data_IF_711157446573
#
_entry.id   IF_711157446573
#
_cell.length_a   1.000
_cell.length_b   1.000
_cell.length_c   1.000
_cell.angle_alpha   90.00
_cell.angle_beta   90.00
_cell.angle_gamma   90.00
#
_symmetry.space_group_name_H-M   'P 1'
#
loop_
_entity.id
_entity.type
_entity.pdbx_description
1 polymer ?
#
# COMPACT_ATOMS: atom_id res chain seq x y z
N UNK A 1 16.81 -18.89 -14.45
CA UNK A 1 16.42 -19.03 -12.69
C UNK A 1 16.88 -19.11 -11.54
N UNK A 2 18.39 -19.87 -11.30
CA UNK A 2 19.03 -19.33 -10.22
C UNK A 2 19.43 -17.94 -9.81
N UNK A 3 20.09 -17.43 -11.00
CA UNK A 3 20.18 -15.87 -10.68
C UNK A 3 18.64 -15.15 -10.35
N UNK A 4 18.01 -15.38 -10.93
CA UNK A 4 16.50 -14.44 -10.08
C UNK A 4 16.00 -14.90 -8.99
N UNK A 5 16.36 -16.09 -8.86
CA UNK A 5 16.29 -16.30 -7.57
C UNK A 5 16.98 -15.92 -6.28
N UNK A 6 18.49 -16.17 -6.59
CA UNK A 6 19.42 -15.21 -5.63
C UNK A 6 18.79 -13.51 -5.90
N UNK A 7 18.64 -12.94 -6.80
CA UNK A 7 18.64 -11.42 -6.72
C UNK A 7 17.59 -10.98 -5.78
N UNK A 8 16.20 -12.03 -5.74
CA UNK A 8 14.87 -12.01 -4.96
C UNK A 8 15.32 -12.51 -3.85
N UNK A 9 16.03 -13.28 -3.17
CA UNK A 9 16.15 -13.28 -2.26
C UNK A 9 17.61 -12.31 -1.33
N UNK A 10 18.33 -11.37 -2.14
CA UNK A 10 19.01 -10.54 -1.42
C UNK A 10 18.39 -9.26 -1.79
N UNK A 11 17.48 -9.24 -2.53
CA UNK A 11 16.44 -7.84 -2.49
C UNK A 11 16.21 -7.58 -0.77
N UNK A 12 15.55 -8.70 -0.53
CA UNK A 12 15.43 -8.76 1.21
C UNK A 12 16.19 -8.07 1.87
N UNK A 13 17.61 -8.09 2.02
CA UNK A 13 18.64 -7.06 2.71
C UNK A 13 17.93 -5.59 2.26
N UNK A 14 17.39 -5.04 1.09
CA UNK A 14 16.90 -3.91 1.68
C UNK A 14 16.11 -3.31 2.80
N UNK A 15 14.99 -3.92 3.04
CA UNK A 15 13.75 -3.66 3.99
C UNK A 15 14.62 -4.54 5.34
N UNK A 16 15.30 -5.69 5.27
CA UNK A 16 15.55 -6.49 6.65
C UNK A 16 16.94 -5.33 7.41
N UNK A 17 18.02 -4.88 6.52
CA UNK A 17 19.52 -4.48 6.64
C UNK A 17 19.71 -2.67 6.28
N UNK A 18 18.92 -1.82 5.16
CA UNK A 18 19.13 -0.79 4.84
C UNK A 18 18.02 -0.19 4.97
N UNK A 19 17.24 -0.31 5.09
CA UNK A 19 16.00 0.40 6.17
C UNK A 19 15.95 0.40 7.10
N UNK A 20 15.47 1.70 7.88
CA UNK A 20 15.68 2.49 9.16
C UNK A 20 14.32 1.52 10.21
N UNK A 21 14.56 1.40 11.16
CA UNK A 21 13.37 0.31 11.67
C UNK A 21 12.22 1.34 12.05
N UNK A 22 12.19 2.61 11.57
CA UNK A 22 11.23 3.76 12.32
C UNK A 22 10.52 4.47 11.37
N UNK A 23 11.35 3.31 10.05
CA UNK A 23 10.90 3.48 8.90
C UNK A 23 9.89 2.16 7.60
N UNK A 24 9.11 1.98 8.40
CA UNK A 24 7.95 0.78 7.83
C UNK A 24 8.38 0.62 6.16
N UNK A 25 8.50 -0.11 6.01
CA UNK A 25 9.10 -0.60 4.32
C UNK A 25 8.54 -2.03 3.90
N UNK A 26 7.62 -1.96 2.99
CA UNK A 26 7.28 -3.59 2.14
C UNK A 26 8.11 -3.75 0.87
N UNK A 27 8.96 -5.02 0.95
CA UNK A 27 9.05 -5.25 -0.59
C UNK A 27 8.46 -6.61 -1.15
N UNK A 28 7.89 -6.31 -1.48
CA UNK A 28 6.82 -7.85 -2.31
C UNK A 28 7.60 -8.43 -3.79
N UNK A 29 7.97 -9.36 -3.95
CA UNK A 29 7.67 -10.16 -5.39
C UNK A 29 6.36 -10.34 -5.63
N UNK A 30 5.37 -10.29 -6.09
CA UNK A 30 3.98 -10.94 -6.92
C UNK A 30 4.19 -11.53 -7.53
N UNK A 31 5.35 -11.68 -8.45
CA UNK A 31 5.15 -12.56 -10.05
C UNK A 31 6.94 -13.46 -10.12
N UNK A 32 7.04 -14.10 -10.51
CA UNK A 32 8.45 -14.91 -11.30
C UNK A 32 7.91 -15.48 -12.45
N UNK A 33 8.39 -15.56 -13.67
CA UNK A 33 8.12 -16.26 -14.78
C UNK A 33 9.67 -16.80 -15.19
N UNK A 34 9.87 -17.84 -15.93
CA UNK A 34 11.19 -18.24 -16.35
C UNK A 34 11.04 -19.90 -16.74
N UNK A 35 11.31 -20.43 -17.79
CA UNK A 35 11.36 -21.23 -18.51
C UNK A 35 10.06 -22.30 -18.74
N UNK A 36 9.83 -23.19 -19.74
CA UNK A 36 8.82 -23.79 -20.07
C UNK A 36 8.81 -25.51 -19.86
N UNK A 37 9.94 -25.85 -19.93
CA UNK A 37 10.28 -27.47 -19.85
C UNK A 37 11.34 -27.49 -18.51
N UNK A 38 11.40 -28.82 -18.08
CA UNK A 38 12.02 -29.08 -16.74
C UNK A 38 13.53 -29.70 -17.36
N UNK A 39 13.84 -29.85 -18.76
CA UNK A 39 14.85 -30.81 -19.19
C UNK A 39 15.57 -29.22 -20.13
N UNK A 40 15.34 -27.98 -19.69
CA UNK A 40 15.75 -27.00 -20.58
C UNK A 40 16.08 -25.81 -19.72
N UNK A 41 16.91 -24.99 -19.54
CA UNK A 41 17.56 -23.94 -19.08
C UNK A 41 17.31 -23.34 -19.79
N UNK A 42 16.25 -21.80 -19.30
CA UNK A 42 15.97 -20.65 -20.23
C UNK A 42 16.77 -19.44 -20.09
N UNK A 43 16.78 -19.35 -21.21
CA UNK A 43 17.85 -17.49 -21.60
C UNK A 43 17.14 -16.59 -20.33
N UNK A 44 15.92 -16.53 -20.09
CA UNK A 44 15.65 -15.24 -19.48
C UNK A 44 14.25 -15.23 -18.06
N UNK A 45 14.37 -14.87 -17.10
CA UNK A 45 13.66 -14.87 -16.49
C UNK A 45 13.23 -13.06 -15.76
N UNK A 46 11.68 -13.56 -15.55
CA UNK A 46 11.00 -11.95 -15.49
C UNK A 46 10.41 -11.87 -14.24
N UNK A 47 10.48 -10.81 -13.07
CA UNK A 47 9.80 -10.91 -11.83
C UNK A 47 9.45 -9.80 -12.10
N UNK A 48 8.43 -9.36 -11.10
CA UNK A 48 7.28 -8.13 -10.85
C UNK A 48 7.13 -8.09 -9.44
N UNK A 49 7.31 -6.63 -8.52
CA UNK A 49 7.32 -6.50 -7.58
C UNK A 49 6.59 -5.12 -7.08
N UNK A 50 6.57 -4.68 -5.54
CA UNK A 50 6.46 -3.71 -5.42
C UNK A 50 6.66 -3.24 -4.22
N UNK A 51 7.34 -1.84 -4.14
CA UNK A 51 8.05 -1.11 -3.02
C UNK A 51 6.67 -0.11 -2.89
N UNK A 52 6.78 -0.28 -1.11
CA UNK A 52 6.35 0.81 -0.18
C UNK A 52 6.66 1.35 0.91
N UNK A 53 6.53 2.20 1.06
CA UNK A 53 7.09 3.09 2.39
C UNK A 53 6.21 4.51 2.67
N UNK A 54 6.09 5.05 3.70
CA UNK A 54 5.52 6.33 4.21
C UNK A 54 6.28 7.50 3.65
N UNK A 55 7.28 7.19 3.82
CA UNK A 55 8.53 8.32 2.69
C UNK A 55 9.09 8.80 1.19
N UNK A 56 8.78 9.43 0.61
CA UNK A 56 9.49 9.57 -0.68
C UNK A 56 10.20 9.47 -0.70
N UNK A 57 11.39 10.18 0.05
CA UNK A 57 13.12 10.12 -0.28
C UNK A 57 13.49 8.84 0.59
N UNK A 58 12.78 7.77 1.54
CA UNK A 58 12.82 6.49 1.28
C UNK A 58 12.45 5.59 0.49
N UNK A 59 11.47 6.15 -0.49
CA UNK A 59 11.12 4.91 -1.60
C UNK A 59 11.82 5.41 -2.87
N UNK A 60 12.32 6.49 -3.02
CA UNK A 60 13.73 6.79 -3.97
C UNK A 60 15.00 6.28 -3.95
N UNK A 61 15.11 6.21 -2.06
CA UNK A 61 15.93 5.34 -1.47
C UNK A 61 16.54 3.81 -2.34
N UNK A 62 15.17 3.32 -1.96
CA UNK A 62 14.85 1.82 -2.04
C UNK A 62 15.10 1.45 -3.21
N UNK A 63 14.39 2.18 -4.18
CA UNK A 63 14.33 2.03 -5.68
C UNK A 63 15.38 2.05 -6.61
N UNK A 64 16.69 2.79 -6.23
CA UNK A 64 17.95 3.01 -6.36
C UNK A 64 18.99 1.81 -6.07
N UNK A 65 18.64 1.72 -4.64
CA UNK A 65 19.75 0.51 -4.09
C UNK A 65 19.17 -0.68 -4.40
N UNK A 66 17.92 -1.14 -5.10
CA UNK A 66 17.30 -2.64 -5.82
C UNK A 66 17.77 -2.19 -7.24
N UNK A 67 17.92 -1.05 -7.84
CA UNK A 67 18.32 -0.81 -8.88
C UNK A 67 19.87 -1.68 -9.34
N UNK A 68 20.52 -0.94 -8.03
CA UNK A 68 22.39 -1.75 -7.89
C UNK A 68 22.12 -2.87 -7.63
N UNK A 69 21.57 -3.02 -6.80
CA UNK A 69 21.88 -4.90 -5.80
C UNK A 69 21.24 -5.57 -7.13
N UNK A 70 20.29 -5.63 -7.68
CA UNK A 70 19.99 -6.21 -8.85
C UNK A 70 21.19 -6.22 -10.39
N UNK A 71 21.62 -5.29 -10.45
CA UNK A 71 22.35 -5.22 -11.64
C UNK A 71 23.69 -6.43 -10.74
N UNK A 72 24.49 -5.42 -9.90
CA UNK A 72 25.22 -6.59 -9.40
C UNK A 72 24.91 -7.81 -8.93
N UNK A 73 23.99 -8.21 -8.24
CA UNK A 73 23.68 -9.55 -8.48
C UNK A 73 23.61 -10.31 -9.51
N UNK A 74 22.77 -9.99 -10.42
CA UNK A 74 23.26 -10.37 -11.75
C UNK A 74 24.87 -10.65 -12.40
N UNK A 75 25.13 -10.07 -12.09
CA UNK A 75 26.79 -9.55 -13.10
C UNK A 75 27.67 -10.83 -12.31
N UNK A 76 27.14 -10.96 -11.03
CA UNK A 76 28.11 -12.10 -10.14
C UNK A 76 27.43 -13.70 -10.79
N UNK A 77 26.75 -13.79 -11.72
CA UNK A 77 25.96 -14.88 -12.10
C UNK A 77 26.77 -14.55 -13.64
N UNK A 78 27.59 -13.87 -14.42
CA UNK A 78 27.48 -13.74 -15.87
C UNK A 78 26.50 -13.15 -16.70
N UNK A 79 25.33 -12.43 -15.92
CA UNK A 79 23.94 -12.66 -16.39
C UNK A 79 23.75 -10.92 -16.46
N UNK A 80 22.93 -10.47 -17.58
CA UNK A 80 22.60 -8.97 -17.63
C UNK A 80 20.75 -9.11 -16.73
N UNK A 81 20.90 -7.65 -16.27
CA UNK A 81 19.13 -7.55 -15.49
C UNK A 81 18.73 -5.99 -16.20
N UNK A 82 17.67 -5.78 -16.72
CA UNK A 82 17.04 -4.63 -16.96
C UNK A 82 15.87 -4.64 -15.46
N UNK A 83 16.04 -3.28 -15.23
CA UNK A 83 15.16 -2.88 -14.29
C UNK A 83 14.45 -1.75 -14.44
N UNK A 84 13.23 -1.66 -14.30
CA UNK A 84 12.33 -0.14 -14.67
C UNK A 84 10.80 -0.23 -13.52
N UNK A 85 11.11 1.03 -12.75
CA UNK A 85 10.61 1.19 -11.97
C UNK A 85 9.03 2.32 -12.93
N UNK A 86 7.87 1.71 -12.01
CA UNK A 86 6.78 2.62 -12.72
C UNK A 86 6.40 3.11 -11.01
N UNK A 87 6.49 4.59 -11.22
CA UNK A 87 6.05 5.35 -10.17
C UNK A 87 4.49 5.39 -9.71
N UNK A 88 4.60 4.97 -8.54
CA UNK A 88 3.23 4.63 -7.52
C UNK A 88 2.16 5.39 -7.31
N UNK A 89 1.29 5.61 -6.33
CA UNK A 89 1.24 6.97 -5.57
C UNK A 89 1.60 7.10 -4.54
N UNK A 90 1.75 8.82 -4.10
CA UNK A 90 2.50 9.51 -3.20
C UNK A 90 1.83 8.57 -1.59
N UNK A 91 2.50 8.28 -0.96
CA UNK A 91 1.94 8.41 0.19
C UNK A 91 0.69 9.35 1.23
N UNK A 92 -0.25 8.80 0.89
CA UNK A 92 -1.47 9.33 1.75
C UNK A 92 -1.58 10.12 3.17
N UNK A 93 -1.85 11.11 3.17
CA UNK A 93 -1.66 12.17 4.25
C UNK A 93 -2.96 12.57 4.92
N UNK A 94 -3.02 12.95 6.03
CA UNK A 94 -4.82 13.28 6.10
C UNK A 94 -4.60 14.36 6.95
N UNK A 95 -4.47 15.63 6.56
CA UNK A 95 -4.67 16.45 7.45
C UNK A 95 -4.92 16.34 8.97
N UNK A 96 -4.09 17.14 9.65
CA UNK A 96 -4.30 17.32 11.01
C UNK A 96 -5.67 17.70 11.41
N UNK A 97 -6.05 19.10 11.22
CA UNK A 97 -7.33 19.83 11.69
C UNK A 97 -8.58 19.50 11.32
N UNK A 98 -8.37 19.08 9.59
CA UNK A 98 -9.42 18.18 8.73
C UNK A 98 -9.93 16.75 9.26
N UNK A 99 -8.99 15.80 9.87
CA UNK A 99 -9.19 14.70 10.88
C UNK A 99 -9.60 14.91 11.88
N UNK A 100 -9.23 15.81 12.62
CA UNK A 100 -10.32 16.22 13.73
C UNK A 100 -11.44 16.60 13.52
N UNK A 101 -11.62 17.68 12.95
CA UNK A 101 -12.99 17.99 12.31
C UNK A 101 -13.90 17.11 11.52
N UNK A 102 -13.45 16.61 10.75
CA UNK A 102 -14.62 15.45 10.37
C UNK A 102 -14.83 14.17 11.51
N UNK A 103 -13.72 13.99 11.88
CA UNK A 103 -14.22 12.99 13.32
C UNK A 103 -14.94 13.42 14.16
N UNK A 104 -15.05 14.72 14.28
CA UNK A 104 -16.32 15.34 15.40
C UNK A 104 -18.10 15.39 14.66
N UNK A 105 -17.30 15.49 13.56
CA UNK A 105 -19.03 15.81 12.76
C UNK A 105 -19.80 13.87 12.47
N UNK A 106 -18.29 13.23 12.02
CA UNK A 106 -18.87 11.66 12.18
C UNK A 106 -19.14 10.94 13.62
N UNK A 107 -18.31 11.52 14.50
CA UNK A 107 -19.42 11.46 16.20
C UNK A 107 -20.57 11.83 16.63
N UNK A 108 -20.78 12.80 16.58
CA UNK A 108 -22.24 13.56 16.33
C UNK A 108 -23.47 12.93 16.05
N UNK A 109 -23.00 12.53 14.65
CA UNK A 109 -24.36 11.36 13.91
C UNK A 109 -24.36 9.95 14.36
N UNK A 110 -23.13 9.00 14.56
CA UNK A 110 -22.47 8.09 14.64
C UNK A 110 -22.47 7.82 15.99
N UNK A 111 -21.83 8.42 16.80
CA UNK A 111 -22.20 8.24 18.27
C UNK A 111 -20.19 8.40 18.57
N UNK A 112 -19.51 8.95 19.53
CA UNK A 112 -18.39 8.87 19.85
C UNK A 112 -17.80 7.29 19.68
N UNK A 113 -18.13 5.82 20.10
CA UNK A 113 -18.13 4.56 19.75
C UNK A 113 -17.91 4.15 18.84
N UNK A 114 -18.32 4.74 17.47
CA UNK A 114 -18.42 3.91 16.74
C UNK A 114 -17.11 5.00 15.49
N UNK A 115 -16.41 5.68 15.97
CA UNK A 115 -15.63 6.32 14.98
C UNK A 115 -14.08 6.47 15.96
N UNK A 116 -13.08 5.64 15.28
CA UNK A 116 -12.09 4.88 15.47
C UNK A 116 -11.10 5.52 14.63
N UNK A 117 -10.24 6.35 14.88
CA UNK A 117 -8.79 6.74 14.87
C UNK A 117 -7.81 5.62 14.90
N UNK A 118 -7.22 4.77 13.59
CA UNK A 118 -6.18 4.11 13.50
C UNK A 118 -4.67 4.38 14.36
N UNK A 119 -4.50 3.93 15.51
CA UNK A 119 -3.30 3.92 16.01
C UNK A 119 -1.41 4.28 14.97
N UNK A 120 -2.27 3.48 13.74
CA UNK A 120 -1.16 2.71 13.48
C UNK A 120 -1.26 3.08 11.76
N UNK A 121 -0.15 3.63 11.02
CA UNK A 121 -0.73 3.99 9.30
C UNK A 121 -0.69 2.76 9.15
N UNK A 122 -1.48 2.35 7.74
CA UNK A 122 -1.69 1.33 6.94
C UNK A 122 -0.86 0.77 5.75
N UNK A 123 -0.17 0.06 5.20
CA UNK A 123 0.55 -0.32 4.10
C UNK A 123 -0.47 -0.51 2.67
N UNK A 124 -1.46 -0.15 2.46
CA UNK A 124 -1.91 0.30 1.54
C UNK A 124 -2.07 1.14 0.80
N UNK A 125 -2.29 1.50 -0.61
CA UNK A 125 -1.89 2.75 -1.54
C UNK A 125 -3.24 3.12 -2.08
N UNK A 126 -3.41 4.32 -1.98
CA UNK A 126 -4.15 4.90 -2.67
C UNK A 126 -4.24 6.54 -3.38
N UNK A 127 -4.95 5.89 -4.73
CA UNK A 127 -4.54 7.46 -5.79
C UNK A 127 -5.22 8.87 -5.16
N UNK A 128 -6.24 8.48 -4.18
CA UNK A 128 -6.50 10.07 -3.91
C UNK A 128 -5.23 10.98 -2.70
N UNK A 129 -4.05 9.92 -2.66
CA UNK A 129 -3.24 10.90 -2.43
C UNK A 129 -3.06 11.86 -3.05
N UNK A 130 -3.18 11.44 -4.54
CA UNK A 130 -3.17 12.64 -5.93
C UNK A 130 -3.81 13.99 -5.45
N UNK A 131 -4.59 14.09 -4.93
CA UNK A 131 -5.72 15.27 -4.57
C UNK A 131 -5.17 15.81 -3.15
N UNK A 132 -4.65 15.27 -2.28
CA UNK A 132 -3.60 15.73 -0.95
C UNK A 132 -2.89 16.44 -1.10
N UNK A 133 -1.92 16.31 -2.35
CA UNK A 133 -1.06 17.08 -2.68
C UNK A 133 -1.32 18.43 -3.65
N UNK A 134 -2.55 18.33 -3.54
CA UNK A 134 -3.40 19.62 -3.96
C UNK A 134 -3.90 20.63 -3.36
N UNK A 135 -4.70 19.80 -1.85
CA UNK A 135 -5.31 20.25 -0.77
C UNK A 135 -5.58 20.02 0.15
N UNK A 136 -5.53 20.15 1.55
CA UNK A 136 -5.70 19.30 2.68
C UNK A 136 -6.91 18.72 2.08
N UNK A 137 -7.02 17.13 2.54
CA UNK A 137 -7.93 16.38 2.44
C UNK A 137 -8.12 15.01 3.15
N UNK A 138 -8.91 14.77 3.68
CA UNK A 138 -9.38 13.30 4.15
C UNK A 138 -9.66 12.14 3.99
N UNK A 139 -8.85 11.12 3.98
CA UNK A 139 -9.52 10.07 3.43
C UNK A 139 -9.96 8.64 4.76
N UNK A 140 -11.33 8.36 4.63
CA UNK A 140 -12.54 8.01 5.39
C UNK A 140 -13.07 6.46 5.17
N UNK A 141 -11.83 5.33 6.10
CA UNK A 141 -12.41 4.12 5.94
C UNK A 141 -13.95 3.48 6.13
N UNK A 142 -14.58 3.53 5.65
CA UNK A 142 -15.97 2.48 6.59
C UNK A 142 -16.16 1.15 6.67
N UNK A 143 -16.11 1.20 8.16
CA UNK A 143 -16.57 -0.12 8.37
C UNK A 143 -17.58 -0.99 8.08
N UNK A 144 -17.58 -2.34 6.73
CA UNK A 144 -18.20 -2.99 6.36
C UNK A 144 -18.32 -4.06 6.56
N UNK A 145 -17.96 -4.70 7.53
CA UNK A 145 -17.88 -6.28 8.09
C UNK A 145 -19.39 -6.83 8.76
N UNK A 146 -19.89 -7.63 8.21
CA UNK A 146 -21.14 -7.88 8.52
C UNK A 146 -20.72 -7.94 10.61
N UNK A 147 -21.82 -7.62 11.74
CA UNK A 147 -21.74 -7.54 13.20
C UNK A 147 -21.40 -9.65 13.33
N UNK A 148 -22.06 -10.17 12.84
CA UNK A 148 -22.09 -11.58 12.89
C UNK A 148 -20.88 -12.15 12.08
N UNK A 149 -20.22 -11.93 11.42
CA UNK A 149 -19.09 -12.17 10.56
C UNK A 149 -17.80 -12.13 11.71
N UNK A 150 -17.53 -13.11 12.45
CA UNK A 150 -16.12 -13.64 13.21
C UNK A 150 -14.84 -13.55 12.65
N UNK A 151 -14.69 -13.30 11.02
CA UNK A 151 -13.91 -13.73 10.45
C UNK A 151 -13.69 -12.67 9.28
N UNK A 152 -13.61 -11.63 8.99
CA UNK A 152 -14.10 -10.80 7.93
C UNK A 152 -12.90 -11.10 6.81
N UNK A 153 -13.15 -11.60 5.88
CA UNK A 153 -12.18 -11.45 4.60
C UNK A 153 -12.23 -10.55 4.50
N UNK A 154 -10.87 -9.82 4.10
CA UNK A 154 -10.03 -8.50 3.13
C UNK A 154 -10.46 -8.13 2.35
N UNK A 155 -10.15 -7.22 1.99
CA UNK A 155 -10.01 -6.52 0.59
C UNK A 155 -8.90 -7.56 -0.31
N UNK A 156 -9.22 -7.60 -1.71
CA UNK A 156 -8.77 -8.54 -2.56
C UNK A 156 -8.68 -10.05 -2.39
N UNK A 157 -9.69 -10.51 -1.59
CA UNK A 157 -9.99 -12.22 -1.76
C UNK A 157 -11.13 -12.35 -2.34
N UNK A 158 -10.96 -13.35 -2.75
CA UNK A 158 -12.68 -14.24 -3.08
C UNK A 158 -13.44 -14.13 -2.49
N UNK A 159 -13.49 -14.13 -1.31
CA UNK A 159 -14.18 -14.10 0.14
C UNK A 159 -14.97 -12.55 0.85
N UNK A 160 -14.32 -11.58 -0.06
CA UNK A 160 -14.83 -10.19 0.36
C UNK A 160 -16.39 -10.29 -0.13
N UNK A 161 -17.00 -9.99 1.74
CA UNK A 161 -18.34 -10.24 1.03
C UNK A 161 -18.85 -8.82 2.05
N UNK A 162 -19.16 -7.46 1.72
CA UNK A 162 -19.63 -6.33 3.02
C UNK A 162 -20.83 -6.56 2.72
N UNK A 163 -21.32 -5.82 4.08
CA UNK A 163 -22.58 -5.59 4.67
C UNK A 163 -23.17 -4.42 4.10
N UNK A 164 -23.92 -4.87 3.50
CA UNK A 164 -24.98 -3.24 2.78
C UNK A 164 -25.27 -2.42 3.55
N UNK A 165 -25.90 -3.01 4.92
CA UNK A 165 -26.42 -1.72 5.68
C UNK A 165 -24.87 -0.80 5.98
N UNK A 166 -23.92 -1.20 6.23
CA UNK A 166 -23.07 0.18 5.89
C UNK A 166 -23.33 0.99 4.93
N UNK A 167 -23.25 0.91 3.74
CA UNK A 167 -23.92 1.89 2.88
C UNK A 167 -25.15 3.17 3.34
N UNK A 168 -25.87 3.01 4.26
CA UNK A 168 -26.54 4.21 4.68
C UNK A 168 -25.96 4.92 5.92
N UNK A 169 -24.96 4.47 6.43
CA UNK A 169 -23.87 4.77 7.09
C UNK A 169 -22.79 5.99 6.18
N UNK A 170 -22.33 5.01 5.23
CA UNK A 170 -21.43 6.07 4.36
C UNK A 170 -22.02 6.89 4.00
N UNK A 171 -23.51 6.98 3.30
CA UNK A 171 -24.20 8.08 2.69
C UNK A 171 -24.09 9.25 4.10
N UNK A 172 -24.76 8.95 4.63
CA UNK A 172 -25.21 9.76 5.65
C UNK A 172 -23.96 10.42 6.30
N UNK A 173 -22.62 9.57 6.69
CA UNK A 173 -21.30 10.32 7.13
C UNK A 173 -20.85 11.62 5.87
N UNK A 174 -21.10 10.88 4.42
CA UNK A 174 -20.66 11.97 3.40
C UNK A 174 -21.27 12.83 3.25
N UNK A 175 -22.87 12.76 3.50
CA UNK A 175 -23.45 14.26 3.54
C UNK A 175 -23.37 15.04 4.34
N UNK A 176 -23.02 14.64 5.87
CA UNK A 176 -22.81 15.04 6.96
C UNK A 176 -21.25 16.07 6.50
N UNK A 177 -20.45 15.57 6.15
CA UNK A 177 -18.85 16.01 5.94
C UNK A 177 -19.50 16.83 5.01
N UNK A 178 -20.03 17.09 3.93
CA UNK A 178 -20.05 17.70 2.55
C UNK A 178 -20.87 19.04 3.56
N UNK A 179 -22.14 18.82 3.91
CA UNK A 179 -22.57 19.97 5.06
C UNK A 179 -22.12 20.82 5.86
N UNK A 180 -21.15 19.87 6.46
CA UNK A 180 -20.32 20.79 7.31
C UNK A 180 -19.48 21.16 6.68
N UNK A 181 -18.57 21.12 5.57
CA UNK A 181 -17.52 22.23 5.19
C UNK A 181 -18.34 23.36 4.51
N UNK A 182 -19.45 22.88 3.97
CA UNK A 182 -20.26 23.97 2.79
C UNK A 182 -20.58 24.82 3.69
N UNK A 183 -21.25 24.58 5.20
CA UNK A 183 -21.66 26.05 5.82
C UNK A 183 -20.91 27.00 6.46
N UNK A 184 -19.65 26.32 6.07
CA UNK A 184 -18.52 27.58 6.57
C UNK A 184 -18.48 28.42 4.93
#
# INVERSE_FOLDING_TARGET
IVCSCAIIMELQTLVSRESPAYEPSVLTIGSLHAGTKHNIIPDEACFCGTIRTFSVEHQKLLMRRASELISMAAKSFCAKAYVSFTQSYPPGFNDVSLTERVKNVMAAYLGENKVVIRPNPSMYSEDFAYFQQKAPGVFVHLGVASPSDRNPAGIHTGRFLPDEHALKTGIAVHAAMALDILKA
#
